data_IF_041546025866
#
_entry.id   IF_041546025866
#
_cell.length_a   1.000
_cell.length_b   1.000
_cell.length_c   1.000
_cell.angle_alpha   90.00
_cell.angle_beta   90.00
_cell.angle_gamma   90.00
#
_symmetry.space_group_name_H-M   'P 1'
#
loop_
_entity.id
_entity.type
_entity.pdbx_description
1 polymer ?
#
# COMPACT_ATOMS: atom_id res chain seq x y z
N UNK A 1 2.65 -8.23 -8.29
CA UNK A 1 3.17 -7.02 -9.10
C UNK A 1 4.80 -7.23 -9.41
N UNK A 2 5.12 -7.83 -10.33
CA UNK A 2 6.38 -8.19 -10.36
C UNK A 2 7.13 -7.73 -11.14
N UNK A 3 6.64 -6.78 -12.09
CA UNK A 3 7.79 -5.95 -13.37
C UNK A 3 7.94 -4.84 -12.62
N UNK A 4 9.58 -4.93 -12.90
CA UNK A 4 9.91 -3.17 -12.08
C UNK A 4 9.88 -1.95 -13.30
N UNK A 5 8.79 -2.33 -14.31
CA UNK A 5 8.29 -1.25 -15.49
C UNK A 5 6.98 -0.69 -15.37
N UNK A 6 6.24 -1.37 -14.59
CA UNK A 6 5.11 -1.48 -14.11
C UNK A 6 5.24 -0.25 -12.93
N UNK A 7 5.74 0.84 -12.36
CA UNK A 7 6.30 2.04 -11.19
C UNK A 7 5.74 3.19 -12.25
N UNK A 8 5.22 3.80 -12.08
CA UNK A 8 4.64 5.52 -12.67
C UNK A 8 5.96 6.05 -12.71
N UNK A 9 6.39 7.07 -13.52
CA UNK A 9 6.95 8.21 -13.37
C UNK A 9 6.77 9.20 -12.30
N UNK A 10 5.52 9.28 -11.49
CA UNK A 10 4.91 10.23 -10.59
C UNK A 10 5.34 9.42 -9.50
N UNK A 11 4.96 8.06 -9.12
CA UNK A 11 5.30 7.08 -8.24
C UNK A 11 6.87 7.76 -8.07
N UNK A 12 7.73 7.12 -8.94
CA UNK A 12 8.90 7.61 -8.84
C UNK A 12 9.70 9.13 -8.43
N UNK A 13 9.10 10.17 -8.61
CA UNK A 13 9.18 11.08 -8.93
C UNK A 13 9.18 11.50 -7.07
N UNK A 14 7.50 11.34 -6.32
CA UNK A 14 7.09 11.57 -5.05
C UNK A 14 8.35 10.53 -4.69
N UNK A 15 8.39 9.39 -4.75
CA UNK A 15 9.42 8.35 -3.88
C UNK A 15 10.66 9.06 -3.45
N UNK A 16 11.50 10.36 -4.78
CA UNK A 16 12.68 10.65 -4.58
C UNK A 16 12.38 12.50 -3.64
N UNK A 17 10.97 13.40 -3.96
CA UNK A 17 10.84 14.17 -3.23
C UNK A 17 10.79 14.02 -1.69
N UNK A 18 10.12 13.33 -1.55
CA UNK A 18 9.97 12.35 0.52
C UNK A 18 10.49 12.77 0.73
N UNK A 19 10.64 13.08 2.04
CA UNK A 19 11.37 13.28 3.45
C UNK A 19 11.72 11.83 4.09
N UNK A 20 10.48 10.67 4.05
CA UNK A 20 10.95 9.61 4.56
C UNK A 20 9.96 8.72 3.76
N UNK A 21 10.09 7.24 3.39
CA UNK A 21 9.13 6.65 2.79
C UNK A 21 8.96 5.92 4.34
N UNK A 22 7.90 5.49 4.60
CA UNK A 22 7.00 4.48 5.02
C UNK A 22 6.95 3.49 4.56
N UNK A 23 7.75 1.81 4.84
CA UNK A 23 7.61 0.57 3.82
C UNK A 23 7.55 -0.19 4.75
N UNK A 24 6.55 -1.47 4.16
CA UNK A 24 6.49 -2.94 4.50
C UNK A 24 8.01 -3.94 4.88
N UNK A 25 8.62 -4.17 4.04
CA UNK A 25 9.46 -4.66 4.04
C UNK A 25 11.02 -3.29 3.50
N UNK A 26 11.52 -3.12 4.22
CA UNK A 26 12.63 -2.12 4.13
C UNK A 26 13.93 -2.17 2.77
N UNK A 27 13.98 -4.15 2.93
CA UNK A 27 14.98 -4.85 2.26
C UNK A 27 14.47 -4.83 0.52
N UNK A 28 12.98 -4.93 0.81
CA UNK A 28 12.87 -5.03 -0.71
C UNK A 28 12.22 -3.42 -1.55
N UNK A 29 11.72 -2.68 -0.66
CA UNK A 29 11.61 -1.28 -0.88
C UNK A 29 13.17 -0.83 -1.39
N UNK A 30 14.27 -0.88 -1.12
CA UNK A 30 15.53 -0.89 -1.20
C UNK A 30 16.06 -1.17 -2.30
N UNK A 31 15.82 -2.04 -2.90
CA UNK A 31 16.05 -2.86 -4.13
C UNK A 31 15.52 -1.52 -5.02
N UNK A 32 14.18 -1.16 -5.31
CA UNK A 32 13.36 -0.82 -5.84
C UNK A 32 14.25 0.68 -6.19
N UNK A 33 14.39 1.18 -4.69
CA UNK A 33 15.08 2.51 -4.78
C UNK A 33 16.21 2.47 -5.20
N UNK A 34 17.30 1.87 -5.51
CA UNK A 34 18.47 1.24 -5.63
C UNK A 34 18.45 1.32 -7.30
N UNK A 35 17.27 0.45 -7.81
CA UNK A 35 17.40 0.95 -9.43
C UNK A 35 16.78 1.68 -9.71
N UNK A 36 16.50 2.52 -9.35
CA UNK A 36 16.04 4.28 -9.61
C UNK A 36 17.09 5.37 -9.11
N UNK A 37 17.77 5.14 -8.47
CA UNK A 37 19.07 5.93 -7.97
C UNK A 37 18.20 6.91 -6.69
N UNK A 38 17.44 6.25 -6.15
CA UNK A 38 16.41 7.04 -5.21
C UNK A 38 16.99 7.09 -3.89
N UNK A 39 17.67 7.96 -3.21
CA UNK A 39 18.13 7.95 -1.56
C UNK A 39 17.31 8.50 -0.41
N UNK A 40 16.17 8.48 -0.71
CA UNK A 40 15.10 8.94 0.41
C UNK A 40 15.53 7.82 1.29
N UNK A 41 15.25 8.05 2.77
CA UNK A 41 15.68 7.24 4.17
C UNK A 41 14.37 6.62 4.30
N UNK A 42 14.31 5.26 4.46
CA UNK A 42 13.12 3.84 4.56
C UNK A 42 12.66 4.50 6.11
N UNK A 43 11.64 3.96 6.47
CA UNK A 43 11.73 3.26 8.15
C UNK A 43 10.40 1.96 7.51
N UNK A 44 10.59 1.36 8.42
CA UNK A 44 9.44 -0.13 8.58
C UNK A 44 7.95 0.49 8.97
N UNK A 45 7.36 0.44 8.55
CA UNK A 45 6.06 0.54 8.84
C UNK A 45 5.24 -0.71 8.45
N UNK A 46 4.55 -1.74 9.41
CA UNK A 46 4.27 -3.20 9.07
C UNK A 46 2.66 -3.64 10.05
N UNK A 47 2.53 -4.65 9.71
CA UNK A 47 1.20 -5.26 10.35
C UNK A 47 1.83 -5.18 12.67
N UNK A 48 3.24 -5.61 12.59
CA UNK A 48 2.99 -5.93 14.26
C UNK A 48 3.96 -4.51 14.77
N UNK A 49 4.01 -3.86 14.22
CA UNK A 49 4.70 -2.30 14.49
C UNK A 49 3.96 -1.06 14.10
N UNK A 50 3.19 -1.22 13.45
CA UNK A 50 1.92 -0.09 13.20
C UNK A 50 1.27 0.86 14.25
N UNK A 51 0.91 0.09 15.21
CA UNK A 51 1.00 0.69 16.31
C UNK A 51 1.66 1.61 16.86
N UNK A 52 3.34 1.56 17.27
CA UNK A 52 4.42 2.36 18.02
C UNK A 52 4.85 2.80 16.22
N UNK A 53 4.84 2.58 15.41
CA UNK A 53 5.33 3.64 14.06
C UNK A 53 4.34 4.60 13.76
N UNK A 54 3.16 4.63 13.53
CA UNK A 54 1.88 5.20 13.13
C UNK A 54 1.65 6.77 14.03
N UNK A 55 2.00 6.91 15.07
CA UNK A 55 2.56 7.45 16.37
C UNK A 55 3.82 8.95 15.52
N UNK A 56 4.78 7.94 15.23
CA UNK A 56 5.86 8.98 15.09
C UNK A 56 5.63 9.30 13.44
N UNK A 57 5.37 8.26 12.54
CA UNK A 57 4.90 8.74 11.44
C UNK A 57 3.97 10.58 11.29
N UNK A 58 2.91 10.46 12.25
CA UNK A 58 2.17 11.21 12.29
C UNK A 58 3.11 12.51 12.63
N UNK A 59 3.70 12.63 13.66
CA UNK A 59 4.70 13.64 14.13
C UNK A 59 4.98 14.39 12.74
N UNK A 60 6.28 13.14 12.14
CA UNK A 60 6.72 13.94 10.88
C UNK A 60 5.73 14.45 10.68
N UNK A 61 4.54 14.05 10.03
CA UNK A 61 3.86 14.80 8.84
C UNK A 61 3.02 16.32 9.58
N UNK A 62 3.03 16.30 11.08
CA UNK A 62 2.69 17.31 11.69
C UNK A 62 3.58 18.03 11.69
N UNK A 63 4.81 17.90 11.85
CA UNK A 63 5.72 18.88 11.66
C UNK A 63 6.28 19.39 10.08
N UNK A 64 5.36 19.37 9.22
CA UNK A 64 5.46 19.99 7.96
C UNK A 64 6.02 18.62 7.39
N UNK A 65 6.79 17.40 7.84
CA UNK A 65 7.38 16.86 7.05
C UNK A 65 6.75 15.66 6.15
N UNK A 66 6.95 14.92 4.80
CA UNK A 66 6.01 13.92 3.94
C UNK A 66 6.60 13.18 3.93
N UNK A 67 5.92 11.97 3.61
CA UNK A 67 5.79 10.71 3.93
C UNK A 67 4.97 10.43 2.84
N UNK A 68 6.05 9.30 2.19
CA UNK A 68 5.33 8.18 1.01
C UNK A 68 5.29 7.05 1.79
N UNK A 69 3.62 6.27 1.70
CA UNK A 69 3.59 5.06 2.32
C UNK A 69 3.71 3.98 1.41
N UNK A 70 4.34 2.51 1.07
CA UNK A 70 4.03 1.98 0.30
C UNK A 70 4.09 0.59 0.90
N UNK A 71 3.86 -0.68 0.34
CA UNK A 71 3.25 -1.42 0.38
C UNK A 71 4.72 -2.68 -0.69
N UNK A 72 5.02 -3.51 -0.25
CA UNK A 72 5.60 -5.11 -0.73
C UNK A 72 5.32 -4.84 -2.22
N UNK A 73 4.04 -4.94 -2.73
CA UNK A 73 3.87 -5.02 -3.68
C UNK A 73 1.83 -4.25 -4.14
N UNK A 74 2.09 -3.63 -5.24
CA UNK A 74 0.65 -3.05 -5.47
C UNK A 74 0.09 -1.52 -4.73
N UNK A 75 -1.00 -1.56 -4.48
CA UNK A 75 -1.55 -0.33 -3.84
C UNK A 75 -1.75 -0.15 -2.56
N UNK A 76 -0.89 0.73 -2.01
CA UNK A 76 -1.00 0.76 -0.07
C UNK A 76 -2.40 1.19 0.61
N UNK A 77 -2.76 0.31 1.43
CA UNK A 77 -4.16 1.02 2.16
C UNK A 77 -5.14 -0.74 1.83
N UNK A 78 -4.33 -1.32 0.80
CA UNK A 78 -5.71 -2.40 0.21
C UNK A 78 -4.81 -3.84 0.91
N UNK A 79 -5.59 -4.53 1.78
CA UNK A 79 -5.12 -5.84 2.31
C UNK A 79 -3.53 -5.73 3.15
N UNK A 80 -3.18 -4.06 3.40
CA UNK A 80 -1.97 -4.72 4.33
C UNK A 80 -2.17 -3.23 5.66
N UNK A 81 -1.12 -2.46 6.00
CA UNK A 81 -1.14 -2.28 7.41
C UNK A 81 -1.30 -0.91 7.29
N UNK A 82 -1.19 -0.64 6.12
CA UNK A 82 -1.90 1.29 5.72
C UNK A 82 -2.87 1.77 5.70
N UNK A 83 -4.03 1.08 5.81
CA UNK A 83 -5.15 2.05 6.35
C UNK A 83 -5.33 2.32 7.94
N UNK A 84 -4.53 1.97 8.48
CA UNK A 84 -4.28 2.17 9.56
C UNK A 84 -4.01 4.16 9.79
N UNK A 85 -2.81 4.32 9.07
CA UNK A 85 -1.75 5.53 9.28
C UNK A 85 -2.70 6.30 8.40
N UNK A 86 -3.00 5.86 7.08
CA UNK A 86 -4.51 6.47 6.36
C UNK A 86 -5.22 7.31 7.58
N UNK A 87 -6.18 6.92 7.83
CA UNK A 87 -7.26 6.89 8.87
C UNK A 87 -6.59 8.37 9.77
N UNK A 88 -5.58 7.49 10.38
CA UNK A 88 -5.40 8.62 11.62
C UNK A 88 -4.83 9.84 11.34
N UNK A 89 -3.96 10.08 9.64
CA UNK A 89 -3.42 11.23 9.13
C UNK A 89 -4.69 11.99 8.89
N UNK A 90 -5.59 11.38 8.10
CA UNK A 90 -7.26 11.83 7.96
C UNK A 90 -7.98 12.52 9.14
N UNK A 91 -8.06 12.02 9.67
CA UNK A 91 -8.35 12.55 11.45
C UNK A 91 -7.87 13.38 11.86
N UNK A 92 -6.66 13.83 11.42
CA UNK A 92 -5.59 15.02 12.34
C UNK A 92 -5.29 16.23 10.90
N UNK A 93 -6.45 16.30 9.79
CA UNK A 93 -6.87 16.86 9.00
C UNK A 93 -5.32 17.07 8.19
N UNK A 94 -4.33 16.20 8.16
CA UNK A 94 -3.49 15.99 6.73
C UNK A 94 -3.60 15.48 6.05
N UNK A 95 -3.60 16.07 4.66
CA UNK A 95 -3.35 15.67 3.49
C UNK A 95 -3.38 14.03 2.98
N UNK A 96 -3.58 13.63 2.43
CA UNK A 96 -3.30 12.15 1.42
C UNK A 96 -3.70 12.12 0.20
N UNK A 97 -2.74 12.08 -0.11
CA UNK A 97 -2.21 11.80 -1.78
C UNK A 97 -2.34 11.03 -2.63
N UNK A 98 -2.99 9.93 -3.09
CA UNK A 98 -2.98 8.56 -3.71
C UNK A 98 -1.94 8.67 -4.82
N UNK A 99 -1.61 8.15 -4.96
CA UNK A 99 -1.01 7.64 -6.25
C UNK A 99 -1.48 6.64 -7.31
N UNK A 100 -2.18 7.02 -8.27
CA UNK A 100 -1.99 5.80 -9.06
C UNK A 100 -0.97 4.87 -9.24
N UNK A 101 -1.32 3.63 -9.57
CA UNK A 101 -0.34 2.58 -9.80
C UNK A 101 -0.88 1.27 -10.23
N UNK A 102 0.21 -0.13 -9.75
CA UNK A 102 0.08 -1.19 -9.89
C UNK A 102 -1.25 -1.76 -9.36
N UNK A 103 -2.28 -2.18 -9.74
CA UNK A 103 -3.27 -3.41 -8.99
C UNK A 103 -3.16 -5.04 -9.33
N UNK A 104 -3.02 -5.54 -8.41
CA UNK A 104 -2.93 -6.94 -9.23
C UNK A 104 -4.81 -7.49 -9.21
N UNK A 105 -5.60 -6.68 -8.66
CA UNK A 105 -6.74 -7.11 -8.75
C UNK A 105 -7.60 -6.85 -9.92
N UNK A 106 -7.34 -4.99 -10.24
CA UNK A 106 -7.54 -4.70 -11.50
C UNK A 106 -7.04 -5.34 -12.48
N UNK A 107 -5.78 -5.28 -12.85
CA UNK A 107 -4.89 -6.32 -13.79
C UNK A 107 -5.55 -7.22 -13.61
N UNK A 108 -6.03 -8.10 -13.23
CA UNK A 108 -6.22 -9.60 -13.14
C UNK A 108 -7.98 -9.45 -14.30
N UNK A 109 -8.63 -8.79 -13.54
CA UNK A 109 -10.35 -8.35 -13.79
C UNK A 109 -10.10 -7.70 -14.81
N UNK A 110 -8.78 -6.84 -15.55
CA UNK A 110 -9.32 -6.41 -17.39
C UNK A 110 -8.61 -7.56 -18.03
N UNK A 111 -8.30 -8.54 -17.72
CA UNK A 111 -7.62 -9.76 -18.44
C UNK A 111 -8.93 -10.76 -18.73
N UNK A 112 -9.92 -10.83 -17.75
CA UNK A 112 -10.25 -12.05 -17.04
C UNK A 112 -11.89 -12.53 -18.25
N UNK A 113 -12.43 -11.38 -18.79
CA UNK A 113 -13.49 -11.66 -19.87
C UNK A 113 -14.78 -11.90 -19.33
N UNK A 114 -14.64 -11.48 -17.98
CA UNK A 114 -15.91 -11.42 -17.42
C UNK A 114 -16.41 -9.70 -16.93
N UNK A 115 -17.86 -9.56 -17.51
CA UNK A 115 -18.53 -8.23 -16.84
C UNK A 115 -17.48 -7.93 -15.49
N UNK A 116 -17.26 -6.17 -15.61
CA UNK A 116 -16.41 -5.46 -15.02
C UNK A 116 -16.87 -4.69 -14.70
N UNK A 117 -18.05 -4.17 -14.73
CA UNK A 117 -18.69 -2.89 -14.85
C UNK A 117 -19.15 -2.92 -12.99
N UNK A 118 -19.41 -4.20 -12.37
CA UNK A 118 -19.79 -4.00 -11.17
C UNK A 118 -18.75 -5.37 -10.43
N UNK A 119 -17.97 -5.58 -9.30
CA UNK A 119 -17.16 -6.45 -9.20
C UNK A 119 -17.54 -6.42 -7.75
N UNK A 120 -16.55 -7.20 -6.35
CA UNK A 120 -16.64 -7.30 -5.28
C UNK A 120 -15.05 -8.02 -4.94
N UNK A 121 -14.20 -7.38 -3.91
CA UNK A 121 -13.33 -7.53 -3.79
C UNK A 121 -13.19 -8.54 -2.17
N UNK A 122 -13.25 -9.69 -2.39
CA UNK A 122 -13.20 -9.92 -1.19
C UNK A 122 -11.97 -10.08 -0.07
N UNK A 123 -11.02 -9.67 -0.81
CA UNK A 123 -9.28 -10.19 -0.51
C UNK A 123 -9.19 -11.34 0.58
N UNK A 124 -8.72 -11.94 1.47
CA UNK A 124 -8.38 -13.16 1.45
C UNK A 124 -9.10 -13.98 2.11
N UNK A 125 -9.88 -15.41 1.84
CA UNK A 125 -10.52 -15.92 2.65
C UNK A 125 -9.95 -16.82 3.44
N UNK A 126 -10.67 -17.19 4.61
CA UNK A 126 -10.52 -17.96 5.53
C UNK A 126 -9.32 -18.97 5.56
N UNK A 127 -8.37 -19.26 5.98
CA UNK A 127 -7.27 -20.40 5.73
C UNK A 127 -8.08 -21.88 6.47
N UNK A 128 -9.09 -21.93 7.13
CA UNK A 128 -9.61 -23.03 7.85
C UNK A 128 -10.84 -23.44 6.51
N UNK A 129 -10.37 -24.03 6.08
CA UNK A 129 -12.01 -24.70 5.24
C UNK A 129 -13.16 -25.06 5.20
N UNK A 130 -13.35 -24.96 6.78
CA UNK A 130 -15.00 -25.06 6.99
C UNK A 130 -15.51 -23.61 6.82
N UNK A 131 -14.36 -22.33 7.56
CA UNK A 131 -14.48 -21.17 7.69
C UNK A 131 -14.90 -20.73 5.85
N UNK A 132 -13.57 -21.24 5.23
CA UNK A 132 -13.68 -20.88 3.64
C UNK A 132 -14.65 -21.47 3.37
N UNK A 133 -15.68 -22.05 3.42
CA UNK A 133 -16.69 -22.50 2.68
C UNK A 133 -17.99 -21.73 3.43
N UNK A 134 -17.84 -22.05 4.49
CA UNK A 134 -19.00 -20.92 5.20
C UNK A 134 -19.21 -19.20 4.68
N UNK A 135 -17.99 -18.52 4.84
CA UNK A 135 -17.44 -17.39 3.68
C UNK A 135 -18.54 -17.25 2.10
N UNK A 136 -17.66 -18.23 1.30
CA UNK A 136 -18.13 -18.45 0.09
C UNK A 136 -19.60 -19.06 -0.13
N UNK A 137 -20.21 -19.41 1.15
CA UNK A 137 -21.83 -19.46 0.67
C UNK A 137 -23.02 -18.36 1.18
N UNK A 138 -21.98 -17.44 2.09
CA UNK A 138 -22.37 -16.60 2.36
C UNK A 138 -22.72 -15.09 0.99
N UNK A 139 -21.72 -15.62 0.13
CA UNK A 139 -21.18 -14.06 -1.39
C UNK A 139 -22.41 -14.87 -2.30
N UNK A 140 -22.99 -16.06 -2.34
CA UNK A 140 -23.73 -16.18 -3.70
C UNK A 140 -24.96 -15.83 -3.28
#
# INVERSE_FOLDING_TARGET
MGNLEDITLRALRVLGEVDVIACEDTRRTRTLLARHGIRTPTVSYFEHNKLRRGPELLRLLTAGRSVALVTDAGTPGVSDPGFLLVREARAAGIPVVPVPGPSALVAALSAAGVPADRFVFEGFLPSRPGRRRNRLRALR
#
